data_IF_256337999268
#
_entry.id   IF_256337999268
#
_cell.length_a   1.000
_cell.length_b   1.000
_cell.length_c   1.000
_cell.angle_alpha   90.00
_cell.angle_beta   90.00
_cell.angle_gamma   90.00
#
_symmetry.space_group_name_H-M   'P 1'
#
loop_
_entity.id
_entity.type
_entity.pdbx_description
1 polymer ?
#
# COMPACT_ATOMS: atom_id res chain seq x y z
N UNK A 1 -13.89 -29.33 -3.37
CA UNK A 1 -14.29 -27.65 -3.33
C UNK A 1 -13.14 -27.24 -1.98
N UNK A 2 -12.04 -27.60 -1.78
CA UNK A 2 -11.03 -26.73 -0.86
C UNK A 2 -11.31 -24.79 -1.17
N UNK A 3 -12.06 -24.36 -0.50
CA UNK A 3 -12.10 -23.29 -0.31
C UNK A 3 -10.64 -22.87 0.64
N UNK A 4 -9.83 -22.46 -0.21
CA UNK A 4 -8.17 -22.05 0.01
C UNK A 4 -8.12 -21.03 1.27
N UNK A 5 -7.66 -21.69 2.99
CA UNK A 5 -6.46 -20.54 3.56
C UNK A 5 -5.68 -20.24 3.00
N UNK A 6 -6.01 -19.02 2.08
CA UNK A 6 -4.37 -18.32 1.52
C UNK A 6 -4.92 -16.48 1.73
N UNK A 7 -5.50 -15.77 2.70
CA UNK A 7 -5.72 -14.81 2.91
C UNK A 7 -4.73 -14.04 4.10
N UNK A 8 -3.73 -14.53 4.38
CA UNK A 8 -2.71 -14.05 5.07
C UNK A 8 -1.32 -13.69 4.61
N UNK A 9 -0.89 -13.84 3.72
CA UNK A 9 0.22 -13.67 3.03
C UNK A 9 0.63 -13.00 2.41
N UNK A 10 -0.09 -11.61 2.02
CA UNK A 10 0.34 -10.26 1.49
C UNK A 10 -0.53 -9.90 0.15
N UNK A 11 -0.77 -8.64 -0.22
CA UNK A 11 -1.40 -7.97 -0.88
C UNK A 11 -1.18 -8.58 -2.53
N UNK A 12 -2.60 -8.77 -2.55
CA UNK A 12 -2.66 -9.49 -4.67
C UNK A 12 -1.94 -8.56 -5.41
N UNK A 13 -0.39 -8.78 -5.99
CA UNK A 13 -0.39 -7.80 -7.68
C UNK A 13 -0.68 -8.08 -8.81
N UNK A 14 -1.75 -9.21 -8.91
CA UNK A 14 -1.84 -10.20 -10.29
C UNK A 14 -0.90 -11.18 -10.51
N UNK A 15 -1.10 -12.47 -11.35
CA UNK A 15 -0.65 -13.22 -11.69
C UNK A 15 -0.13 -14.52 -10.37
N UNK A 16 -0.88 -14.35 -9.32
CA UNK A 16 -0.68 -15.28 -8.55
C UNK A 16 0.28 -14.82 -7.40
N UNK A 17 1.24 -13.64 -7.99
CA UNK A 17 1.79 -12.69 -6.62
C UNK A 17 1.06 -12.14 -5.46
N UNK A 18 2.20 -12.03 -4.19
CA UNK A 18 1.55 -11.25 -3.42
C UNK A 18 2.93 -10.87 -2.72
N UNK A 19 2.77 -9.16 -2.35
CA UNK A 19 4.03 -9.29 -1.51
C UNK A 19 2.79 -8.70 -0.27
N UNK A 20 3.87 -8.17 0.47
CA UNK A 20 3.34 -7.32 2.17
C UNK A 20 2.89 -6.12 1.84
N UNK A 21 2.12 -5.50 2.64
CA UNK A 21 1.58 -4.14 2.94
C UNK A 21 2.63 -3.14 2.75
N UNK A 22 3.30 -2.93 3.37
CA UNK A 22 4.82 -2.24 3.04
C UNK A 22 5.45 -2.01 1.58
N UNK A 23 5.61 -3.35 1.40
CA UNK A 23 5.79 -3.73 -0.50
C UNK A 23 4.89 -2.60 -1.30
N UNK A 24 3.35 -2.95 -0.65
CA UNK A 24 2.64 -2.12 -1.50
C UNK A 24 2.23 -1.02 -1.58
N UNK A 25 2.74 -0.25 -0.16
CA UNK A 25 2.75 1.14 -0.52
C UNK A 25 3.75 1.87 -1.04
N UNK A 26 5.31 1.39 -1.05
CA UNK A 26 6.33 1.28 -1.85
C UNK A 26 5.93 1.57 -3.65
N UNK A 27 5.41 0.81 -3.91
CA UNK A 27 4.96 0.26 -5.52
C UNK A 27 4.07 1.50 -5.89
N UNK A 28 2.85 1.91 -4.78
CA UNK A 28 2.19 2.54 -4.68
C UNK A 28 2.60 4.19 -5.09
N UNK A 29 3.63 3.77 -4.19
CA UNK A 29 4.28 5.68 -4.17
C UNK A 29 5.33 5.78 -5.89
N UNK A 30 6.04 4.61 -6.00
CA UNK A 30 6.60 4.57 -7.34
C UNK A 30 5.72 5.19 -8.39
N UNK A 31 4.60 4.34 -8.75
CA UNK A 31 3.41 4.39 -9.53
C UNK A 31 3.18 6.40 -9.81
N UNK A 32 2.99 6.97 -8.20
CA UNK A 32 2.47 8.53 -8.30
C UNK A 32 3.53 9.23 -8.66
N UNK A 33 4.89 8.74 -8.09
CA UNK A 33 5.70 10.08 -8.30
C UNK A 33 6.98 9.54 -9.10
N UNK A 34 7.04 8.58 -9.82
CA UNK A 34 8.54 7.76 -10.61
C UNK A 34 7.66 7.31 -11.90
N UNK A 35 6.53 7.12 -11.77
CA UNK A 35 6.60 6.61 -13.06
C UNK A 35 5.52 7.35 -14.04
N UNK A 36 6.39 8.76 -14.80
CA UNK A 36 5.67 8.88 -15.83
C UNK A 36 4.85 8.20 -16.88
N UNK A 37 5.32 7.56 -17.52
CA UNK A 37 4.37 6.59 -18.32
C UNK A 37 3.36 5.85 -17.68
N UNK A 38 2.81 5.28 -16.17
CA UNK A 38 1.93 5.24 -15.71
C UNK A 38 0.49 5.97 -16.41
N UNK A 39 -0.36 5.13 -16.74
CA UNK A 39 -1.89 5.51 -17.08
C UNK A 39 -2.00 6.71 -16.07
N UNK A 40 -2.73 8.23 -16.46
CA UNK A 40 -2.94 9.15 -15.47
C UNK A 40 -4.46 7.89 -14.58
N UNK A 41 -5.12 7.27 -14.83
CA UNK A 41 -6.19 6.26 -14.09
C UNK A 41 -5.75 5.80 -12.71
N UNK A 42 -4.43 5.03 -13.43
CA UNK A 42 -3.76 3.98 -12.48
C UNK A 42 -2.77 5.14 -11.28
N UNK A 43 -2.63 6.31 -11.99
CA UNK A 43 -1.62 7.40 -10.80
C UNK A 43 -2.52 7.91 -9.82
N UNK A 44 -3.72 8.09 -10.29
CA UNK A 44 -4.92 8.49 -9.38
C UNK A 44 -5.40 7.21 -8.07
N UNK A 45 -4.98 6.16 -8.94
CA UNK A 45 -5.84 5.43 -8.05
C UNK A 45 -4.61 4.69 -6.56
N UNK A 46 -3.29 4.40 -7.36
CA UNK A 46 -2.07 4.73 -6.59
C UNK A 46 -2.28 6.23 -5.50
N UNK A 47 -2.94 6.96 -5.91
CA UNK A 47 -2.63 8.34 -4.89
C UNK A 47 -3.59 8.14 -3.87
N UNK A 48 -5.05 7.94 -4.60
CA UNK A 48 -5.72 7.18 -3.43
C UNK A 48 -5.53 6.41 -2.63
N UNK A 49 -4.76 5.11 -2.88
CA UNK A 49 -4.06 4.16 -1.86
C UNK A 49 -3.12 4.81 -0.75
N UNK A 50 -2.51 5.54 -0.84
CA UNK A 50 -1.16 5.86 -0.21
C UNK A 50 -2.37 6.88 0.40
N UNK A 51 -3.19 7.89 0.36
CA UNK A 51 -3.75 8.49 1.28
C UNK A 51 -4.98 7.96 2.24
N UNK A 52 -5.63 7.16 1.85
CA UNK A 52 -6.24 6.36 2.70
C UNK A 52 -4.83 5.54 3.64
N UNK A 53 -4.30 4.66 3.05
CA UNK A 53 -3.48 4.04 4.11
C UNK A 53 -3.06 4.70 5.24
N UNK A 54 -1.98 5.68 4.98
CA UNK A 54 -1.84 7.19 5.66
C UNK A 54 -2.98 7.60 6.61
N UNK A 55 -3.78 7.93 6.09
CA UNK A 55 -4.64 8.18 7.08
C UNK A 55 -5.31 7.20 8.20
N UNK A 56 -5.20 6.08 7.55
CA UNK A 56 -5.77 5.10 8.50
C UNK A 56 -4.72 5.06 9.91
N UNK A 57 -3.37 4.79 9.07
CA UNK A 57 -1.90 4.97 10.01
C UNK A 57 -1.93 5.92 11.05
N UNK A 58 -2.31 6.95 10.57
CA UNK A 58 -2.25 8.38 11.23
C UNK A 58 -3.31 8.00 12.25
N UNK A 59 -4.75 7.67 12.09
CA UNK A 59 -5.87 7.85 12.88
C UNK A 59 -5.31 6.64 13.85
N UNK A 60 -4.22 5.50 13.94
CA UNK A 60 -3.51 4.34 14.84
C UNK A 60 -2.48 5.15 15.00
N UNK A 61 -1.76 6.50 15.02
CA UNK A 61 -0.69 6.87 15.84
C UNK A 61 0.47 7.05 14.99
N UNK A 62 0.27 6.58 13.63
CA UNK A 62 1.91 6.53 12.82
C UNK A 62 1.95 8.48 12.49
N UNK A 63 2.69 8.70 13.28
CA UNK A 63 3.47 9.94 12.89
C UNK A 63 3.97 10.85 11.75
N UNK A 64 4.65 10.00 10.91
CA UNK A 64 5.59 9.92 10.41
C UNK A 64 5.15 9.59 8.49
N UNK A 65 3.37 10.02 8.44
CA UNK A 65 3.08 9.64 7.09
C UNK A 65 3.54 10.44 6.41
N UNK A 66 3.88 11.82 6.28
CA UNK A 66 4.52 13.32 5.27
C UNK A 66 5.64 13.00 5.33
N UNK A 67 6.79 12.24 5.81
CA UNK A 67 8.36 11.47 6.48
C UNK A 67 8.23 10.95 5.27
N UNK A 68 7.42 9.61 5.30
CA UNK A 68 7.78 8.68 4.39
C UNK A 68 7.28 9.01 3.09
N UNK A 69 5.87 9.81 3.10
CA UNK A 69 5.88 10.18 1.59
C UNK A 69 7.08 11.05 0.55
N UNK A 70 7.77 11.71 1.31
CA UNK A 70 8.58 12.71 0.85
C UNK A 70 9.67 11.78 0.69
N UNK A 71 9.87 11.12 1.14
CA UNK A 71 11.04 10.08 0.73
C UNK A 71 10.95 9.39 -0.24
N UNK A 72 9.47 8.88 -0.75
CA UNK A 72 8.83 8.40 -1.44
C UNK A 72 9.33 9.17 -3.08
N UNK A 73 8.76 10.10 -2.97
CA UNK A 73 9.12 11.10 -3.73
C UNK A 73 10.24 11.60 -4.50
N UNK A 74 11.36 11.47 -3.19
CA UNK A 74 12.53 11.54 -3.82
C UNK A 74 13.11 10.29 -4.49
N UNK A 75 12.61 9.37 -4.57
CA UNK A 75 13.21 8.12 -4.33
C UNK A 75 14.20 7.64 -4.13
N UNK A 76 14.33 8.14 -2.75
CA UNK A 76 15.22 7.64 -1.29
C UNK A 76 15.06 6.09 -1.44
N UNK A 77 16.46 5.56 -1.42
CA UNK A 77 16.99 4.17 -1.18
C UNK A 77 17.25 3.38 0.19
N UNK A 78 16.50 3.71 1.13
CA UNK A 78 17.00 3.73 2.43
C UNK A 78 16.47 2.54 3.56
N UNK A 79 17.28 1.53 4.27
CA UNK A 79 16.66 1.26 5.40
C UNK A 79 15.91 1.66 6.17
N UNK A 80 15.52 3.24 6.17
CA UNK A 80 14.93 4.08 7.02
C UNK A 80 13.21 4.15 6.60
N UNK A 81 13.83 4.37 4.92
CA UNK A 81 12.32 4.56 3.97
C UNK A 81 11.53 3.20 4.48
N UNK A 82 12.19 2.08 4.20
CA UNK A 82 11.51 0.29 4.40
C UNK A 82 10.66 0.27 5.60
N UNK A 83 11.91 0.73 7.08
CA UNK A 83 11.12 0.69 8.29
C UNK A 83 10.08 1.33 8.36
N UNK A 84 9.93 2.98 8.32
CA UNK A 84 8.45 3.56 8.12
C UNK A 84 7.52 2.64 6.95
N UNK A 85 7.92 2.49 5.88
CA UNK A 85 6.71 1.81 5.25
C UNK A 85 5.89 0.61 6.17
N UNK A 86 7.31 -0.34 6.41
CA UNK A 86 6.87 -1.55 7.67
C UNK A 86 5.67 -0.79 8.92
N UNK A 87 6.07 0.22 9.39
CA UNK A 87 5.79 0.66 10.55
C UNK A 87 4.29 1.36 10.31
N UNK A 88 3.89 2.11 8.91
CA UNK A 88 3.22 2.55 8.21
C UNK A 88 1.88 1.27 7.82
N UNK A 89 2.52 0.40 7.71
CA UNK A 89 1.58 -1.01 7.31
C UNK A 89 1.33 -1.79 8.22
N UNK A 90 2.18 -1.60 9.63
CA UNK A 90 1.71 -2.85 10.80
C UNK A 90 0.47 -1.53 11.82
N UNK A 91 1.35 -0.27 11.60
CA UNK A 91 -0.04 1.12 12.14
C UNK A 91 -1.72 0.92 11.22
N UNK A 92 -1.80 0.45 10.36
CA UNK A 92 -3.33 0.13 9.81
C UNK A 92 -3.87 -1.13 10.12
N UNK A 93 -3.45 -2.41 10.48
CA UNK A 93 -3.27 -3.43 11.21
C UNK A 93 -2.68 -4.33 10.08
N UNK A 94 -3.16 -5.68 10.36
CA UNK A 94 -2.73 -6.97 9.37
C UNK A 94 -3.09 -6.83 8.15
N UNK A 95 -2.64 -7.90 7.30
CA UNK A 95 -3.11 -7.40 5.94
C UNK A 95 -4.66 -7.43 5.57
N UNK A 96 -4.97 -8.66 6.22
CA UNK A 96 -6.70 -8.07 6.12
C UNK A 96 -7.21 -6.52 6.31
N UNK A 97 -6.87 -6.59 7.23
CA UNK A 97 -7.14 -4.72 8.00
C UNK A 97 -6.60 -4.11 6.78
N UNK A 98 -5.43 -3.96 6.19
CA UNK A 98 -5.33 -3.05 4.95
C UNK A 98 -6.02 -3.26 4.14
N UNK A 99 -5.97 -4.72 3.05
CA UNK A 99 -7.26 -4.92 2.33
C UNK A 99 -8.85 -4.31 2.71
N UNK A 100 -9.11 -4.36 3.96
CA UNK A 100 -10.59 -3.68 3.60
C UNK A 100 -10.37 -2.06 3.88
N UNK A 101 -9.26 -1.49 4.17
CA UNK A 101 -8.90 0.31 4.22
C UNK A 101 -8.90 0.54 2.40
N UNK A 102 -8.34 0.06 1.71
CA UNK A 102 -8.07 -0.05 0.22
C UNK A 102 -9.69 -0.51 -0.10
N UNK A 103 -10.58 -1.46 0.03
CA UNK A 103 -11.70 -1.82 -0.02
C UNK A 103 -12.39 -0.90 -0.18
N UNK A 104 -12.63 0.42 0.94
CA UNK A 104 -13.15 0.87 2.05
C UNK A 104 -13.75 2.30 1.08
N UNK A 105 -12.09 2.62 0.47
CA UNK A 105 -11.73 3.31 -0.18
C UNK A 105 -12.56 3.47 -2.05
N UNK A 106 -13.20 2.32 -2.06
CA UNK A 106 -13.42 2.47 -3.33
C UNK A 106 -12.58 1.50 -4.56
N UNK A 107 -11.47 0.74 -4.10
CA UNK A 107 -10.63 1.02 -5.33
C UNK A 107 -10.34 -0.65 -4.67
N UNK A 108 -10.79 -1.56 -6.09
CA UNK A 108 -11.24 -2.70 -5.78
C UNK A 108 -9.64 -3.51 -6.38
N UNK A 109 -9.14 -4.69 -5.75
CA UNK A 109 -7.60 -5.37 -6.05
C UNK A 109 -8.47 -6.44 -6.98
N UNK A 110 -7.11 -7.13 -7.41
CA UNK A 110 -7.85 -8.61 -8.25
C UNK A 110 -7.14 -9.58 -7.21
N UNK A 111 -8.70 -10.15 -7.12
CA UNK A 111 -8.61 -11.21 -6.49
C UNK A 111 -9.81 -11.29 -5.47
N UNK A 112 -10.84 -9.94 -5.97
CA UNK A 112 -11.96 -9.29 -5.07
C UNK A 112 -13.40 -10.10 -5.59
N UNK A 113 -13.17 -10.98 -6.99
CA UNK A 113 -13.82 -11.57 -7.66
C UNK A 113 -14.34 -12.98 -8.06
#
# INVERSE_FOLDING_TARGET
MTQGKHNADGVPVGEGHHISPAEFLLMAGFLVYRAPSVPGAARAAARRILDVAFGAAAARGFAHSAVLERMIANAEKSSHMWRLAEQAAAAVGDTTAFLQVIRDAGITLEGDV
#
